data_IF_958506865080
#
_entry.id   IF_958506865080
#
_cell.length_a   1.000
_cell.length_b   1.000
_cell.length_c   1.000
_cell.angle_alpha   90.00
_cell.angle_beta   90.00
_cell.angle_gamma   90.00
#
_symmetry.space_group_name_H-M   'P 1'
#
loop_
_entity.id
_entity.type
_entity.pdbx_description
1 polymer ?
#
# COMPACT_ATOMS: atom_id res chain seq x y z
N UNK A 1 -25.99 0.26 23.08
CA UNK A 1 -24.81 0.60 22.71
C UNK A 1 -24.89 1.03 21.19
N UNK A 2 -24.56 2.12 21.04
CA UNK A 2 -24.41 2.53 19.41
C UNK A 2 -23.45 2.08 19.09
N UNK A 3 -23.26 1.14 18.21
CA UNK A 3 -22.35 0.80 17.19
C UNK A 3 -21.50 1.59 16.12
N UNK A 4 -20.19 1.52 16.51
CA UNK A 4 -19.42 2.98 15.54
C UNK A 4 -19.57 2.30 14.05
N UNK A 5 -20.60 3.16 13.35
CA UNK A 5 -21.11 3.29 12.12
C UNK A 5 -19.60 3.55 11.45
N UNK A 6 -19.26 2.88 10.82
CA UNK A 6 -18.15 2.30 9.45
C UNK A 6 -18.54 3.82 8.49
N UNK A 7 -18.42 4.74 7.92
CA UNK A 7 -18.56 5.58 7.30
C UNK A 7 -17.36 5.64 6.02
N UNK A 8 -18.00 5.68 5.21
CA UNK A 8 -16.76 5.75 3.62
C UNK A 8 -16.95 7.12 3.08
N UNK A 9 -15.64 7.74 3.66
CA UNK A 9 -15.45 9.09 3.34
C UNK A 9 -15.27 9.02 1.52
N UNK A 10 -16.13 9.39 0.56
CA UNK A 10 -15.39 9.14 -1.36
C UNK A 10 -15.00 10.58 -1.51
N UNK A 11 -13.33 10.85 -1.63
CA UNK A 11 -13.14 12.08 -1.95
C UNK A 11 -13.17 12.09 -3.57
N UNK A 12 -13.72 13.57 -4.31
CA UNK A 12 -14.01 13.66 -5.69
C UNK A 12 -12.82 14.95 -5.56
N UNK A 13 -11.68 14.91 -6.74
CA UNK A 13 -10.80 15.34 -6.90
C UNK A 13 -11.09 15.62 -8.71
N UNK A 14 -11.54 16.71 -8.93
CA UNK A 14 -11.08 17.40 -10.29
C UNK A 14 -9.80 17.30 -10.85
N UNK A 15 -9.92 16.75 -11.95
CA UNK A 15 -8.29 16.35 -12.30
C UNK A 15 -8.16 17.60 -13.05
N UNK A 16 -8.55 18.52 -13.46
CA UNK A 16 -7.83 19.97 -13.90
C UNK A 16 -7.62 20.73 -12.60
N UNK A 17 -7.95 20.09 -11.37
CA UNK A 17 -7.42 21.35 -10.36
C UNK A 17 -6.51 20.01 -9.41
N UNK A 18 -6.18 19.00 -9.08
CA UNK A 18 -5.21 17.92 -9.20
C UNK A 18 -4.38 18.26 -9.71
N UNK A 19 -4.23 18.79 -10.89
CA UNK A 19 -2.98 18.55 -11.67
C UNK A 19 -2.26 20.38 -11.18
N UNK A 20 -1.05 20.27 -10.44
CA UNK A 20 -0.29 20.75 -10.56
C UNK A 20 0.48 20.90 -12.20
N UNK A 21 0.21 21.63 -12.94
CA UNK A 21 0.81 21.81 -13.91
C UNK A 21 2.14 20.93 -14.47
N UNK A 22 3.14 21.82 -13.69
CA UNK A 22 4.66 21.76 -13.72
C UNK A 22 5.51 20.35 -12.93
N UNK A 23 4.65 19.42 -12.58
CA UNK A 23 5.07 18.17 -11.57
C UNK A 23 4.94 16.93 -11.95
N UNK A 24 4.81 16.50 -12.98
CA UNK A 24 4.45 15.15 -13.71
C UNK A 24 4.58 14.09 -12.41
N UNK A 25 5.70 14.00 -11.97
CA UNK A 25 5.97 12.93 -11.30
C UNK A 25 5.04 13.05 -9.74
N UNK A 26 4.40 14.59 -9.48
CA UNK A 26 4.31 14.53 -7.64
C UNK A 26 2.94 14.68 -7.93
N UNK A 27 2.35 14.80 -9.00
CA UNK A 27 0.85 15.36 -9.24
C UNK A 27 0.05 14.20 -8.40
N UNK A 28 0.21 12.54 -8.49
CA UNK A 28 -0.98 11.92 -8.17
C UNK A 28 -0.70 12.06 -6.19
N UNK A 29 1.14 12.09 -5.96
CA UNK A 29 0.82 11.83 -4.43
C UNK A 29 0.68 12.93 -3.75
N UNK A 30 0.75 14.69 -4.41
CA UNK A 30 0.44 15.36 -3.52
C UNK A 30 -1.53 16.22 -3.37
N UNK A 31 -1.74 14.99 -4.28
CA UNK A 31 -3.61 15.19 -4.38
C UNK A 31 -3.87 14.08 -3.31
N UNK A 32 -3.19 12.93 -3.10
CA UNK A 32 -3.52 11.94 -2.82
C UNK A 32 -3.00 12.67 -0.82
N UNK A 33 -1.83 13.14 -0.93
CA UNK A 33 -1.75 13.30 0.66
C UNK A 33 -2.34 14.97 1.85
N UNK A 34 -2.72 15.17 0.35
CA UNK A 34 -3.64 16.58 0.53
C UNK A 34 -4.95 16.13 1.58
N UNK A 35 -5.46 14.91 0.55
CA UNK A 35 -7.06 14.13 0.33
C UNK A 35 -6.63 13.50 1.86
N UNK A 36 -5.39 13.03 2.44
CA UNK A 36 -5.61 12.33 3.52
C UNK A 36 -5.11 13.38 4.98
N UNK A 37 -4.36 14.34 4.74
CA UNK A 37 -4.22 15.46 5.64
C UNK A 37 -5.38 16.35 6.22
N UNK A 38 -6.15 16.83 4.64
CA UNK A 38 -7.71 17.22 5.11
C UNK A 38 -8.57 16.13 5.51
N UNK A 39 -8.48 14.64 5.83
CA UNK A 39 -8.89 13.43 6.63
C UNK A 39 -9.14 14.07 7.93
N UNK A 40 -7.51 13.90 8.10
CA UNK A 40 -7.02 13.55 9.39
C UNK A 40 -7.58 14.89 10.49
N UNK A 41 -7.52 16.13 9.16
CA UNK A 41 -7.54 17.33 10.22
C UNK A 41 -9.29 17.54 10.55
N UNK A 42 -9.92 17.11 9.69
CA UNK A 42 -11.71 17.49 9.93
C UNK A 42 -12.15 15.55 10.57
N UNK A 43 -11.47 14.87 10.17
CA UNK A 43 -12.27 13.74 10.90
C UNK A 43 -11.40 12.94 11.68
N UNK A 44 -10.00 13.00 11.99
CA UNK A 44 -9.35 12.87 13.10
C UNK A 44 -10.28 12.96 14.16
N UNK A 45 -10.28 12.15 15.27
CA UNK A 45 -10.68 11.99 16.54
C UNK A 45 -9.59 12.65 17.98
N UNK A 46 -8.48 13.39 17.03
CA UNK A 46 -7.29 13.78 18.06
C UNK A 46 -6.66 12.22 18.29
N UNK A 47 -6.81 11.03 17.23
CA UNK A 47 -5.80 9.82 17.96
C UNK A 47 -4.67 10.44 18.24
N UNK A 48 -4.27 9.51 19.36
CA UNK A 48 -2.23 9.57 19.52
C UNK A 48 -1.61 8.42 18.73
N UNK A 49 -2.65 7.67 18.59
CA UNK A 49 -1.84 6.28 17.32
C UNK A 49 -3.02 5.72 16.26
N UNK A 50 -2.59 5.54 15.14
CA UNK A 50 -3.12 5.32 13.94
C UNK A 50 -2.95 4.24 12.87
N UNK A 51 -3.94 3.50 12.23
CA UNK A 51 -3.66 2.18 11.85
C UNK A 51 -4.30 2.56 10.25
N UNK A 52 -3.54 2.60 9.55
CA UNK A 52 -4.15 2.70 8.31
C UNK A 52 -3.85 1.80 7.08
N UNK A 53 -4.80 1.34 6.79
CA UNK A 53 -4.96 -0.66 5.79
C UNK A 53 -4.77 0.34 4.45
N UNK A 54 -3.78 0.38 3.06
CA UNK A 54 -4.12 0.92 2.01
C UNK A 54 -3.48 -0.67 1.17
N UNK A 55 -4.48 -0.47 -0.18
CA UNK A 55 -3.69 -1.64 -1.23
C UNK A 55 -2.31 -1.39 -1.65
N UNK A 56 -1.52 -2.64 -2.13
CA UNK A 56 -0.26 -2.33 -2.40
C UNK A 56 -1.06 -2.73 -3.77
N UNK A 57 -0.50 -1.51 -4.35
CA UNK A 57 -0.49 -1.06 -6.13
C UNK A 57 0.82 -1.31 -6.91
N UNK A 58 1.00 -2.16 -7.35
CA UNK A 58 2.39 -1.92 -7.85
C UNK A 58 2.62 -1.25 -9.19
N UNK A 59 1.89 -0.93 -10.06
CA UNK A 59 2.03 0.14 -10.79
C UNK A 59 2.37 1.52 -10.21
N UNK A 60 3.23 2.30 -10.23
CA UNK A 60 4.14 3.45 -9.37
C UNK A 60 4.45 3.42 -7.83
N UNK A 61 4.83 2.77 -7.65
CA UNK A 61 5.24 2.67 -6.09
C UNK A 61 5.93 4.11 -5.55
N UNK A 62 4.74 5.05 -5.65
CA UNK A 62 4.50 6.27 -4.74
C UNK A 62 4.46 6.50 -3.52
N UNK A 63 4.67 4.93 -2.96
CA UNK A 63 4.39 4.97 -1.46
C UNK A 63 5.61 5.68 -0.50
N UNK A 64 6.71 6.20 -1.33
CA UNK A 64 7.88 6.82 -0.46
C UNK A 64 7.31 8.11 -0.39
N UNK A 65 6.14 8.96 -0.80
CA UNK A 65 5.87 9.92 -0.67
C UNK A 65 4.85 9.69 0.58
N UNK A 66 3.81 9.10 0.55
CA UNK A 66 3.39 8.99 1.67
C UNK A 66 3.55 8.34 3.05
N UNK A 67 4.59 7.75 2.85
CA UNK A 67 5.40 7.26 4.34
C UNK A 67 6.39 8.39 4.85
N UNK A 68 6.95 8.96 3.73
CA UNK A 68 7.65 10.38 4.04
C UNK A 68 6.66 11.45 5.19
N UNK A 69 5.43 11.62 4.19
CA UNK A 69 4.01 12.46 4.97
C UNK A 69 4.07 11.89 6.75
N UNK A 70 3.86 11.13 6.50
CA UNK A 70 3.32 10.04 7.16
C UNK A 70 4.65 9.90 8.38
N UNK A 71 5.21 10.11 8.12
CA UNK A 71 7.01 10.59 9.02
C UNK A 71 7.02 11.83 9.90
N UNK A 72 6.60 12.64 9.17
CA UNK A 72 6.37 13.68 9.54
C UNK A 72 5.44 14.16 10.39
N UNK A 73 4.28 13.53 10.43
CA UNK A 73 2.96 13.38 11.23
C UNK A 73 3.47 12.96 12.83
N UNK A 74 4.37 12.01 12.42
CA UNK A 74 5.24 11.46 13.52
C UNK A 74 6.15 12.59 14.62
N UNK A 75 7.00 12.92 13.40
CA UNK A 75 8.34 13.68 13.98
C UNK A 75 7.68 15.06 14.60
N UNK A 76 6.67 15.73 13.95
CA UNK A 76 5.93 17.30 14.52
C UNK A 76 4.86 17.05 15.72
N UNK A 77 4.51 15.59 15.93
CA UNK A 77 3.90 15.29 17.12
C UNK A 77 2.35 15.31 17.09
N UNK A 78 2.00 15.61 15.76
CA UNK A 78 0.11 15.07 15.46
C UNK A 78 0.14 14.12 15.55
N UNK A 79 1.01 12.79 15.30
CA UNK A 79 0.61 11.44 16.22
C UNK A 79 1.85 10.48 16.81
N UNK A 80 1.51 9.99 17.52
CA UNK A 80 2.81 9.36 18.50
C UNK A 80 3.34 7.94 17.48
N UNK A 81 2.56 7.25 16.72
CA UNK A 81 2.75 6.53 16.22
C UNK A 81 1.51 6.21 14.90
N UNK A 82 1.77 5.71 13.97
CA UNK A 82 1.19 5.71 12.62
C UNK A 82 1.82 4.27 11.94
N UNK A 83 0.95 3.05 11.96
CA UNK A 83 1.30 1.89 11.22
C UNK A 83 0.36 1.81 9.99
N UNK A 84 1.08 1.65 9.09
CA UNK A 84 0.86 1.28 7.56
C UNK A 84 1.02 0.14 7.33
N UNK A 85 -0.36 -0.50 6.39
CA UNK A 85 -0.62 -1.86 6.60
C UNK A 85 -0.89 -2.10 5.34
N UNK A 86 0.09 -2.58 4.58
CA UNK A 86 0.06 -3.06 3.49
C UNK A 86 -0.85 -4.18 2.78
N UNK A 87 -1.46 -4.22 2.09
CA UNK A 87 -2.09 -5.82 1.27
C UNK A 87 -1.13 -6.58 0.98
N UNK A 88 -1.54 -7.88 0.93
CA UNK A 88 -0.34 -8.87 -0.05
C UNK A 88 -0.77 -8.53 -1.15
N UNK A 89 0.33 -8.16 -2.59
CA UNK A 89 -0.09 -8.72 -3.72
C UNK A 89 -0.82 -9.88 -4.10
N UNK A 90 -1.86 -9.80 -5.03
CA UNK A 90 -2.53 -10.65 -5.60
C UNK A 90 -4.05 -10.79 -4.72
N UNK A 91 -4.24 -10.05 -3.76
CA UNK A 91 -5.47 -9.83 -2.99
C UNK A 91 -6.15 -9.29 -3.97
N UNK A 92 -7.12 -9.58 -4.66
CA UNK A 92 -7.94 -8.25 -5.25
C UNK A 92 -9.49 -8.17 -4.59
N UNK A 93 -9.51 -8.57 -3.01
CA UNK A 93 -10.88 -8.75 -2.52
C UNK A 93 -10.23 -7.67 -1.21
N UNK A 94 -10.32 -6.47 -1.32
CA UNK A 94 -10.38 -5.86 -0.17
C UNK A 94 -12.01 -5.33 0.18
N UNK A 95 -12.46 -5.04 1.00
CA UNK A 95 -13.81 -4.16 1.88
C UNK A 95 -13.88 -3.00 1.44
N UNK A 96 -12.88 -2.31 0.72
CA UNK A 96 -12.51 -0.81 0.06
C UNK A 96 -12.75 -1.05 -0.99
N UNK A 97 -12.28 -2.31 -2.04
CA UNK A 97 -12.72 -2.21 -3.26
C UNK A 97 -14.45 -2.68 -3.53
N UNK A 98 -15.07 -3.33 -2.86
CA UNK A 98 -16.39 -3.68 -2.87
C UNK A 98 -17.33 -2.26 -2.58
N UNK A 99 -17.31 -1.57 -1.98
CA UNK A 99 -17.67 -0.22 -1.69
C UNK A 99 -17.71 0.50 -3.38
N UNK A 100 -16.79 0.91 -3.79
CA UNK A 100 -16.43 1.25 -5.38
C UNK A 100 -17.27 0.09 -6.02
N UNK A 101 -17.62 -0.92 -6.46
CA UNK A 101 -18.23 -2.09 -7.19
C UNK A 101 -19.44 -1.76 -6.99
N UNK A 102 -19.92 -1.22 -5.59
CA UNK A 102 -21.72 -0.60 -6.00
C UNK A 102 -22.14 0.71 -7.34
N UNK A 103 -20.72 1.49 -6.28
CA UNK A 103 -20.84 2.97 -7.09
C UNK A 103 -20.64 2.64 -8.33
N UNK A 104 -19.71 1.86 -9.14
CA UNK A 104 -19.15 1.70 -10.31
C UNK A 104 -20.72 1.11 -11.21
N UNK A 105 -21.31 0.24 -10.34
CA UNK A 105 -22.82 -0.44 -11.09
C UNK A 105 -23.53 0.71 -11.61
N UNK A 106 -23.74 1.29 -10.43
CA UNK A 106 -24.66 2.75 -10.36
C UNK A 106 -24.38 3.71 -11.41
N UNK A 107 -22.81 4.36 -11.69
CA UNK A 107 -22.41 5.09 -12.35
C UNK A 107 -22.55 4.45 -14.17
N UNK A 108 -22.46 3.60 -14.43
CA UNK A 108 -22.97 2.46 -15.26
C UNK A 108 -24.36 3.04 -16.00
N UNK A 109 -25.27 3.16 -15.41
CA UNK A 109 -26.79 3.40 -15.53
C UNK A 109 -26.96 4.32 -14.83
N UNK A 110 -26.48 5.91 -14.85
CA UNK A 110 -26.42 6.74 -14.79
C UNK A 110 -25.72 7.68 -15.72
N UNK A 111 -26.59 9.00 -16.23
CA UNK A 111 -26.13 10.27 -16.66
C UNK A 111 -25.30 10.62 -15.77
N UNK A 112 -24.19 11.13 -16.30
CA UNK A 112 -23.08 11.92 -15.48
C UNK A 112 -21.91 12.47 -16.40
N UNK A 113 -22.13 13.55 -15.97
CA UNK A 113 -21.46 14.24 -17.51
C UNK A 113 -20.95 15.77 -16.32
N UNK A 114 -20.77 15.31 -14.80
CA UNK A 114 -20.51 16.77 -13.80
C UNK A 114 -20.08 15.61 -13.12
N UNK A 115 -19.05 16.61 -12.76
CA UNK A 115 -18.76 16.28 -10.69
C UNK A 115 -19.54 16.25 -9.48
N UNK A 116 -20.27 16.86 -10.01
CA UNK A 116 -22.19 16.92 -8.83
C UNK A 116 -22.77 15.72 -9.41
N UNK A 117 -22.79 14.95 -10.81
CA UNK A 117 -23.31 13.85 -10.71
C UNK A 117 -22.48 12.41 -10.48
N UNK A 118 -21.51 12.63 -10.48
CA UNK A 118 -20.67 11.77 -10.27
C UNK A 118 -21.11 11.65 -8.27
N UNK A 119 -20.95 12.65 -7.94
CA UNK A 119 -21.31 12.68 -6.21
C UNK A 119 -22.92 12.23 -5.88
N UNK A 120 -23.41 12.67 -6.62
CA UNK A 120 -24.71 11.77 -6.61
C UNK A 120 -24.76 10.42 -6.63
N UNK A 121 -23.79 9.95 -7.61
CA UNK A 121 -23.91 8.55 -7.76
C UNK A 121 -23.13 8.11 -6.50
N UNK A 122 -22.20 8.18 -6.04
CA UNK A 122 -21.73 7.94 -5.07
C UNK A 122 -22.32 8.20 -3.52
N UNK A 123 -23.17 8.99 -3.25
CA UNK A 123 -24.14 9.04 -2.03
C UNK A 123 -25.17 7.94 -2.35
N UNK A 124 -25.74 7.85 -3.51
CA UNK A 124 -27.02 6.62 -4.14
C UNK A 124 -26.30 5.48 -3.70
N UNK A 125 -25.06 4.91 -3.89
CA UNK A 125 -24.66 3.68 -3.78
C UNK A 125 -24.28 3.02 -2.60
N UNK A 126 -24.42 3.44 -1.54
CA UNK A 126 -24.22 3.23 -0.39
C UNK A 126 -25.08 4.01 0.48
N UNK A 127 -26.10 3.71 1.80
CA UNK A 127 -26.17 4.62 2.84
C UNK A 127 -25.16 4.87 3.84
N UNK A 128 -23.92 4.64 3.67
CA UNK A 128 -22.90 4.76 4.38
C UNK A 128 -21.66 5.70 3.75
N UNK A 129 -21.88 6.11 2.61
CA UNK A 129 -21.67 6.84 2.27
C UNK A 129 -21.46 8.63 2.49
N UNK A 130 -20.46 8.94 2.38
CA UNK A 130 -20.17 10.55 2.34
C UNK A 130 -19.14 11.03 1.02
N UNK A 131 -19.37 11.76 0.26
CA UNK A 131 -18.53 12.62 -0.47
C UNK A 131 -17.92 13.95 -0.08
N UNK A 132 -16.74 13.84 -0.24
CA UNK A 132 -16.09 14.89 -0.43
C UNK A 132 -15.69 15.88 -1.68
N UNK A 133 -16.74 16.35 -2.27
CA UNK A 133 -15.26 17.45 -3.04
C UNK A 133 -14.61 18.29 -2.92
N UNK A 134 -13.33 17.95 -2.54
CA UNK A 134 -11.86 18.50 -2.88
C UNK A 134 -11.26 19.46 -3.85
N UNK A 135 -10.81 20.37 -3.66
CA UNK A 135 -10.17 21.66 -4.60
C UNK A 135 -8.87 21.84 -3.86
N UNK A 136 -8.64 21.79 -2.49
CA UNK A 136 -7.29 22.41 -2.02
C UNK A 136 -6.06 21.48 -2.38
N UNK A 137 -5.64 21.71 -3.76
CA UNK A 137 -3.94 20.95 -3.61
C UNK A 137 -2.81 21.17 -3.05
N UNK A 138 -2.22 21.01 -1.82
CA UNK A 138 -0.96 21.25 -1.25
C UNK A 138 0.15 20.67 -1.76
N UNK A 139 1.06 21.04 -1.98
CA UNK A 139 2.52 20.58 -2.66
C UNK A 139 3.03 20.03 -1.67
N UNK A 140 3.72 18.71 -2.17
CA UNK A 140 4.29 17.83 -1.33
C UNK A 140 5.67 17.34 -1.53
N UNK A 141 6.59 17.77 -1.89
CA UNK A 141 8.00 17.45 -2.16
C UNK A 141 8.97 16.48 -1.11
N UNK A 142 9.71 15.58 -2.10
CA UNK A 142 10.54 14.85 -1.24
C UNK A 142 11.91 14.84 -1.69
N UNK A 143 12.88 15.14 -0.55
CA UNK A 143 14.40 15.07 -1.76
C UNK A 143 14.46 14.09 -0.02
N UNK A 144 15.83 13.33 -0.24
CA UNK A 144 15.85 11.85 0.30
C UNK A 144 15.94 12.62 1.59
N UNK A 145 15.72 12.38 2.63
CA UNK A 145 16.24 12.55 4.00
C UNK A 145 15.05 13.91 4.44
N UNK A 146 14.64 14.66 3.27
CA UNK A 146 13.86 16.35 3.98
C UNK A 146 12.48 15.82 3.17
N UNK A 147 11.55 16.17 3.92
CA UNK A 147 10.06 16.55 3.57
C UNK A 147 9.74 18.20 3.49
N UNK A 148 9.33 18.45 2.16
CA UNK A 148 9.20 20.34 2.40
C UNK A 148 7.65 20.11 1.76
N UNK A 149 6.65 21.03 2.82
CA UNK A 149 5.66 21.05 2.50
C UNK A 149 5.38 22.55 1.88
N UNK A 150 4.45 23.21 0.80
CA UNK A 150 3.87 24.16 0.88
C UNK A 150 3.03 24.40 0.90
N UNK A 151 1.98 25.48 1.26
CA UNK A 151 0.71 25.85 1.12
C UNK A 151 0.05 26.40 -0.29
N UNK A 152 1.25 26.78 -1.34
CA UNK A 152 0.80 27.17 -2.41
C UNK A 152 2.20 27.09 -3.40
N UNK A 153 1.96 27.31 -4.57
CA UNK A 153 3.34 27.20 -5.81
C UNK A 153 4.40 28.06 -4.90
N UNK A 154 3.64 29.60 -3.97
CA UNK A 154 4.64 30.54 -4.39
C UNK A 154 4.99 30.73 -2.23
N UNK A 155 4.39 29.74 -2.03
CA UNK A 155 4.52 29.48 -0.14
C UNK A 155 5.55 29.37 0.19
N UNK A 156 5.38 30.11 1.93
CA UNK A 156 7.02 29.92 2.93
C UNK A 156 7.19 28.46 2.99
N UNK A 157 7.89 27.86 2.11
CA UNK A 157 8.70 26.16 2.48
C UNK A 157 8.64 25.55 3.62
N UNK A 158 8.36 25.04 4.36
CA UNK A 158 8.75 24.30 5.61
C UNK A 158 9.35 22.77 5.29
N UNK A 159 10.98 22.70 5.05
CA UNK A 159 11.87 21.60 5.43
C UNK A 159 11.38 21.07 6.49
N UNK A 160 11.24 19.87 6.74
CA UNK A 160 11.38 18.52 7.80
C UNK A 160 12.67 18.08 7.64
N UNK A 161 13.71 17.64 8.54
CA UNK A 161 14.48 16.61 8.56
C UNK A 161 13.79 15.32 8.90
N UNK A 162 13.64 14.29 8.16
CA UNK A 162 13.27 12.97 8.50
C UNK A 162 14.02 11.75 9.12
N UNK A 163 15.34 12.30 8.42
CA UNK A 163 16.21 11.08 8.96
C UNK A 163 16.99 11.17 10.33
N UNK A 164 17.01 10.23 11.26
CA UNK A 164 17.53 10.52 12.58
C UNK A 164 19.39 10.39 12.26
N UNK A 165 19.58 9.74 11.22
CA UNK A 165 21.43 10.41 11.10
C UNK A 165 21.13 11.04 9.55
N UNK A 166 22.24 11.78 9.73
CA UNK A 166 22.70 12.81 8.39
C UNK A 166 22.96 11.92 7.20
N UNK A 167 22.61 12.79 5.83
CA UNK A 167 22.53 11.92 4.37
C UNK A 167 23.85 11.88 4.39
N UNK A 168 25.01 11.88 5.14
CA UNK A 168 26.31 11.90 4.36
C UNK A 168 26.85 10.67 5.00
N UNK A 169 26.11 9.70 6.02
CA UNK A 169 26.63 8.65 6.22
C UNK A 169 25.29 7.89 5.97
N UNK A 170 24.98 8.16 4.62
CA UNK A 170 24.20 7.16 3.68
C UNK A 170 25.23 6.76 2.43
N UNK A 171 25.63 5.93 2.21
CA UNK A 171 26.12 5.13 0.71
C UNK A 171 25.11 5.21 0.08
N UNK A 172 24.47 5.70 -0.92
CA UNK A 172 22.92 5.29 -1.91
C UNK A 172 23.58 4.22 -2.60
N UNK A 173 24.95 3.26 -3.00
CA UNK A 173 25.25 2.50 -3.93
C UNK A 173 25.25 1.10 -2.87
N UNK A 174 25.17 1.37 -1.03
CA UNK A 174 25.61 0.20 -0.05
C UNK A 174 23.62 -0.03 -0.23
N UNK A 175 23.06 -1.30 -0.62
CA UNK A 175 21.98 -1.43 -0.97
C UNK A 175 22.33 -2.40 0.85
N UNK A 176 21.15 -2.43 1.86
CA UNK A 176 20.84 -3.54 2.10
C UNK A 176 21.79 -4.96 2.02
N UNK A 177 22.21 -5.51 3.00
CA UNK A 177 22.90 -6.81 2.92
C UNK A 177 22.16 -7.73 2.44
N UNK A 178 22.19 -8.87 1.34
CA UNK A 178 21.29 -9.65 0.99
C UNK A 178 21.79 -10.27 2.47
N UNK A 179 19.65 -10.28 2.61
CA UNK A 179 19.37 -11.26 3.45
C UNK A 179 18.96 -12.75 3.19
N UNK A 180 19.89 -13.60 3.29
CA UNK A 180 19.62 -15.06 2.89
C UNK A 180 18.90 -15.56 3.69
N UNK A 181 17.93 -16.21 2.36
CA UNK A 181 16.74 -16.43 2.62
C UNK A 181 16.69 -17.61 3.45
N UNK A 182 16.29 -17.41 4.58
CA UNK A 182 16.58 -18.22 6.46
C UNK A 182 15.16 -18.99 5.71
N UNK A 183 16.36 -20.60 4.98
CA UNK A 183 15.68 -21.41 3.97
C UNK A 183 15.03 -21.96 5.78
N UNK A 184 13.76 -22.76 4.73
CA UNK A 184 12.43 -23.66 6.14
C UNK A 184 13.71 -25.00 6.65
N UNK A 185 13.36 -24.95 7.87
CA UNK A 185 14.68 -25.79 8.68
C UNK A 185 13.51 -26.81 8.20
N UNK A 186 14.77 -28.15 8.15
CA UNK A 186 13.68 -29.48 7.82
C UNK A 186 12.37 -30.38 8.44
N UNK A 187 12.48 -29.76 9.62
CA UNK A 187 11.50 -30.11 10.69
C UNK A 187 10.24 -29.30 10.12
N UNK A 188 10.52 -27.87 9.66
CA UNK A 188 9.38 -27.09 9.16
C UNK A 188 8.68 -27.34 7.56
N UNK A 189 10.04 -27.94 6.72
CA UNK A 189 9.65 -28.55 6.02
C UNK A 189 8.60 -30.56 5.65
N UNK A 190 9.12 -31.08 6.68
CA UNK A 190 8.24 -32.26 7.43
C UNK A 190 6.74 -31.97 7.17
N UNK A 191 6.76 -30.71 8.72
CA UNK A 191 5.30 -30.03 8.60
C UNK A 191 4.63 -29.43 7.62
N UNK A 192 5.03 -28.70 6.89
CA UNK A 192 4.34 -28.31 5.84
C UNK A 192 4.05 -29.42 4.90
N UNK A 193 4.71 -30.06 4.72
CA UNK A 193 4.34 -31.35 3.68
C UNK A 193 3.31 -32.06 4.15
N UNK A 194 3.09 -32.44 5.38
CA UNK A 194 2.43 -33.66 6.35
C UNK A 194 0.94 -32.24 6.13
N UNK A 195 1.44 -31.43 6.54
CA UNK A 195 -0.84 -30.08 6.45
C UNK A 195 -0.94 -29.93 5.05
N UNK A 196 0.17 -29.73 4.12
CA UNK A 196 -0.33 -29.29 2.25
C UNK A 196 -0.75 -30.09 1.88
N UNK A 197 0.46 -31.53 1.50
CA UNK A 197 0.44 -32.14 0.32
C UNK A 197 -0.70 -32.87 0.29
N UNK A 198 -1.94 -33.09 1.62
CA UNK A 198 -3.46 -34.12 1.23
C UNK A 198 -4.29 -33.05 0.09
N UNK A 199 -4.30 -31.75 0.48
CA UNK A 199 -4.37 -30.95 -0.04
C UNK A 199 -3.97 -30.02 -1.41
N UNK A 200 -2.76 -30.41 -1.97
CA UNK A 200 -2.36 -30.24 -3.22
C UNK A 200 -3.27 -31.15 -4.17
N UNK A 201 -3.43 -31.13 -5.52
CA UNK A 201 -4.02 -31.98 -6.32
C UNK A 201 -3.61 -33.10 -6.44
N UNK A 202 -3.80 -34.03 -7.39
CA UNK A 202 -3.51 -35.54 -7.00
C UNK A 202 -2.15 -35.50 -8.16
N UNK A 203 -2.14 -34.91 -9.12
CA UNK A 203 -1.55 -34.42 -10.31
C UNK A 203 0.04 -34.23 -9.86
N UNK A 204 0.04 -33.18 -8.67
CA UNK A 204 1.19 -32.67 -7.97
C UNK A 204 1.95 -33.24 -6.98
N UNK A 205 1.10 -33.98 -6.36
CA UNK A 205 1.10 -35.17 -4.93
C UNK A 205 2.43 -36.00 -5.26
N UNK A 206 2.39 -36.40 -6.93
CA UNK A 206 2.77 -37.64 -7.00
C UNK A 206 4.37 -36.99 -7.24
N UNK A 207 4.42 -35.83 -7.96
CA UNK A 207 5.67 -35.26 -8.35
C UNK A 207 6.57 -34.49 -6.91
N UNK A 208 5.87 -34.30 -5.86
CA UNK A 208 7.01 -34.43 -4.67
C UNK A 208 7.74 -35.46 -4.07
N UNK A 209 6.96 -36.66 -4.36
CA UNK A 209 7.81 -38.17 -4.17
C UNK A 209 8.94 -38.16 -5.02
N UNK A 210 8.77 -38.04 -6.27
CA UNK A 210 9.77 -38.38 -6.94
C UNK A 210 11.35 -37.70 -6.91
N UNK A 211 10.89 -36.26 -6.15
CA UNK A 211 11.98 -35.24 -5.81
C UNK A 211 12.74 -35.50 -4.14
N UNK A 212 12.18 -36.64 -3.45
CA UNK A 212 12.84 -37.12 -2.32
C UNK A 212 14.00 -38.49 -2.53
N UNK A 213 13.34 -39.38 -3.55
CA UNK A 213 14.21 -40.21 -4.16
C UNK A 213 15.67 -40.18 -4.53
N UNK A 214 16.12 -38.50 -5.32
CA UNK A 214 17.04 -38.12 -5.81
C UNK A 214 18.13 -37.47 -4.87
N UNK A 215 17.83 -37.74 -3.52
CA UNK A 215 18.74 -37.70 -2.56
C UNK A 215 19.97 -38.48 -1.59
N UNK A 216 19.60 -39.64 -2.43
CA UNK A 216 20.82 -41.18 -1.91
C UNK A 216 21.81 -40.97 -2.89
N UNK A 217 23.11 -40.69 -2.30
CA UNK A 217 24.47 -40.75 -2.50
C UNK A 217 24.31 -41.95 -3.67
N UNK A 218 25.29 -41.52 -4.58
CA UNK A 218 26.27 -42.41 -5.47
C UNK A 218 27.51 -41.70 -5.32
N UNK A 219 28.61 -42.21 -5.06
CA UNK A 219 30.19 -41.93 -5.05
C UNK A 219 30.48 -41.10 -4.77
N UNK A 220 30.69 -40.16 -3.39
CA UNK A 220 32.01 -40.00 -3.05
C UNK A 220 32.13 -38.34 -3.81
N UNK A 221 30.70 -37.65 -4.28
CA UNK A 221 31.12 -36.18 -5.21
C UNK A 221 30.16 -35.90 -4.68
N UNK A 222 30.12 -34.38 -3.87
CA UNK A 222 29.15 -33.70 -3.37
C UNK A 222 28.45 -32.87 -4.85
N UNK A 223 27.64 -33.45 -5.31
CA UNK A 223 26.36 -32.85 -6.23
C UNK A 223 25.54 -31.25 -5.67
N UNK A 224 26.14 -29.93 -6.34
CA UNK A 224 25.78 -29.23 -5.90
C UNK A 224 24.28 -28.91 -6.26
N UNK A 225 23.09 -29.59 -4.82
CA UNK A 225 21.77 -29.35 -4.81
C UNK A 225 21.32 -27.84 -5.36
N UNK A 226 21.16 -27.47 -7.10
CA UNK A 226 20.44 -26.46 -7.51
C UNK A 226 18.86 -27.09 -7.40
N UNK A 227 18.01 -27.32 -6.09
CA UNK A 227 17.06 -27.45 -5.98
C UNK A 227 16.06 -26.42 -6.48
N UNK A 228 15.55 -26.07 -7.52
CA UNK A 228 14.91 -24.88 -8.23
C UNK A 228 13.43 -26.11 -7.67
N UNK A 229 12.72 -25.37 -6.70
CA UNK A 229 11.56 -25.74 -5.96
C UNK A 229 10.76 -24.45 -6.80
N UNK A 230 9.89 -24.98 -7.78
CA UNK A 230 8.35 -24.10 -8.20
C UNK A 230 7.29 -24.58 -7.10
N UNK A 231 7.07 -22.95 -6.19
CA UNK A 231 6.44 -23.13 -5.64
C UNK A 231 4.97 -22.76 -6.24
N UNK A 232 3.94 -23.90 -6.75
CA UNK A 232 2.67 -23.42 -7.31
C UNK A 232 2.23 -21.91 -6.46
N UNK A 233 2.46 -21.15 -7.63
CA UNK A 233 1.56 -19.52 -7.51
C UNK A 233 0.35 -20.25 -7.53
N UNK A 234 -0.84 -20.18 -6.46
CA UNK A 234 -2.12 -20.74 -6.70
C UNK A 234 -2.57 -19.30 -7.26
N UNK A 235 -3.02 -19.26 -8.30
CA UNK A 235 -4.37 -18.27 -8.67
C UNK A 235 -5.24 -18.66 -8.47
#
# INVERSE_FOLDING_TARGET
MNGCQSRAKNYLVDEDEGILKDCADTKIPNATISMFDHAFECYGLNEAECGIHCDNCPEENKNRYMTGYLASRVLTGQHQKISLIMQFPGHTKCLLDAGFGQAKKLFRRSNCDTLSHLADVFRKSSSTNEVVQYQKVTSFRFKPGIFIENEKCNGIEKELNILRRPLEQFDPLAGPGVIPAAGLSGARHAYLYSKVHPYARKEYQLQFVKHQEKSKLVNGSKLKSTSKYMIPTLY
#
